data_IF_922402451381
#
_entry.id   IF_922402451381
#
_cell.length_a   1.000
_cell.length_b   1.000
_cell.length_c   1.000
_cell.angle_alpha   90.00
_cell.angle_beta   90.00
_cell.angle_gamma   90.00
#
_symmetry.space_group_name_H-M   'P 1'
#
loop_
_entity.id
_entity.type
_entity.pdbx_description
1 polymer ?
#
# COMPACT_ATOMS: atom_id res chain seq x y z
N UNK A 1 -26.65 5.79 -19.38
CA UNK A 1 -27.09 5.35 -18.36
C UNK A 1 -26.04 5.35 -17.63
N UNK A 2 -25.64 5.88 -16.26
CA UNK A 2 -24.05 5.72 -15.79
C UNK A 2 -24.53 4.65 -14.76
N UNK A 3 -23.89 3.32 -15.08
CA UNK A 3 -23.54 2.81 -13.77
C UNK A 3 -22.93 3.02 -12.53
N UNK A 4 -24.45 3.76 -11.68
CA UNK A 4 -24.16 4.16 -10.14
C UNK A 4 -23.58 2.72 -9.77
N UNK A 5 -21.98 2.58 -9.20
CA UNK A 5 -22.13 1.32 -8.21
C UNK A 5 -22.65 1.34 -6.77
N UNK A 6 -23.71 0.62 -7.29
CA UNK A 6 -24.45 0.03 -5.88
C UNK A 6 -23.67 -0.58 -4.76
N UNK A 7 -23.42 -0.47 -3.83
CA UNK A 7 -22.77 -1.25 -2.09
C UNK A 7 -24.00 -1.57 -2.09
N UNK A 8 -23.88 -2.85 -1.73
CA UNK A 8 -24.27 -4.11 -1.57
C UNK A 8 -24.68 -3.60 0.09
N UNK A 9 -23.71 -3.63 1.06
CA UNK A 9 -23.64 -2.89 2.26
C UNK A 9 -23.22 -1.49 2.23
N UNK A 10 -23.72 -0.67 3.28
CA UNK A 10 -23.44 0.86 3.55
C UNK A 10 -22.26 0.76 4.34
N UNK A 11 -21.53 -0.20 5.03
CA UNK A 11 -20.46 -0.17 5.20
C UNK A 11 -19.50 -0.77 4.98
N UNK A 12 -19.40 -0.91 3.36
CA UNK A 12 -18.41 -1.52 2.27
C UNK A 12 -17.62 0.06 1.78
N UNK A 13 -16.38 -0.22 1.99
CA UNK A 13 -15.47 1.30 1.85
C UNK A 13 -15.05 0.79 0.51
N UNK A 14 -14.85 1.43 -0.19
CA UNK A 14 -14.76 1.06 -1.81
C UNK A 14 -13.30 1.96 -1.94
N UNK A 15 -12.18 1.79 -2.08
CA UNK A 15 -10.60 1.52 -1.94
C UNK A 15 -10.77 1.56 -3.74
N UNK A 16 -9.35 2.57 -3.92
CA UNK A 16 -9.23 2.96 -5.68
C UNK A 16 -7.89 1.94 -5.55
N UNK A 17 -7.57 1.07 -6.92
CA UNK A 17 -6.71 0.79 -7.21
C UNK A 17 -5.62 1.43 -7.39
N UNK A 18 -4.53 1.41 -7.17
CA UNK A 18 -3.13 2.18 -7.22
C UNK A 18 -2.52 2.23 -8.77
N UNK A 19 -2.85 1.20 -9.77
CA UNK A 19 -2.12 0.31 -10.83
C UNK A 19 -1.21 -0.30 -10.63
N UNK A 20 -0.08 -0.61 -9.40
CA UNK A 20 0.87 -1.46 -9.16
C UNK A 20 0.38 -2.62 -8.36
N UNK A 21 1.08 -3.72 -8.47
CA UNK A 21 1.04 -5.22 -8.04
C UNK A 21 2.17 -5.36 -6.90
N UNK A 22 2.28 -5.99 -6.02
CA UNK A 22 3.16 -6.23 -5.16
C UNK A 22 3.96 -7.24 -5.50
N UNK A 23 5.12 -7.53 -5.33
CA UNK A 23 6.18 -8.52 -5.32
C UNK A 23 5.66 -10.04 -5.60
N UNK A 24 4.34 -10.33 -5.29
CA UNK A 24 3.56 -11.43 -5.14
C UNK A 24 2.52 -11.43 -5.79
N UNK A 25 2.14 -10.36 -7.06
CA UNK A 25 1.44 -9.82 -7.63
C UNK A 25 -0.09 -9.63 -7.19
N UNK A 26 0.05 -9.53 -6.16
CA UNK A 26 -0.92 -9.01 -5.31
C UNK A 26 -1.20 -6.97 -5.84
N UNK A 27 -2.16 -6.76 -6.15
CA UNK A 27 -3.22 -5.05 -6.78
C UNK A 27 -2.78 -4.73 -5.06
N UNK A 28 -2.31 -3.59 -5.55
CA UNK A 28 -2.22 -2.81 -4.19
C UNK A 28 -3.40 -1.22 -4.54
N UNK A 29 -4.09 -1.21 -3.28
CA UNK A 29 -5.46 -0.22 -3.04
C UNK A 29 -4.84 1.06 -2.12
N UNK A 30 -5.44 1.90 -2.75
CA UNK A 30 -5.36 3.16 -0.89
C UNK A 30 -5.67 2.23 0.66
N UNK A 31 -5.15 2.81 1.40
CA UNK A 31 -5.69 1.98 2.48
C UNK A 31 -4.69 0.64 3.06
N UNK A 32 -3.82 -0.01 2.03
CA UNK A 32 -3.22 -1.01 1.92
C UNK A 32 -1.86 -0.54 2.75
N UNK A 33 -1.48 -1.38 3.52
CA UNK A 33 -0.11 -1.28 4.51
C UNK A 33 0.91 -2.45 3.56
N UNK A 34 2.11 -1.47 3.46
CA UNK A 34 3.40 -2.25 3.17
C UNK A 34 4.36 -2.36 3.62
N UNK A 35 5.26 -3.41 3.35
CA UNK A 35 6.82 -3.66 3.86
C UNK A 35 7.63 -3.11 2.41
N UNK A 36 8.28 -2.24 2.43
CA UNK A 36 9.59 -2.19 1.71
C UNK A 36 10.86 -2.75 1.85
N UNK A 37 11.41 -3.08 0.78
CA UNK A 37 12.54 -3.21 0.50
C UNK A 37 14.28 -2.24 0.28
N UNK A 38 14.82 -1.75 0.70
CA UNK A 38 15.76 -0.60 0.21
C UNK A 38 16.65 -1.22 0.64
N UNK A 39 17.62 -1.26 -0.59
CA UNK A 39 19.41 -1.78 -0.76
C UNK A 39 19.37 -3.25 -0.14
N UNK A 40 17.98 -4.24 -0.52
CA UNK A 40 18.40 -5.34 0.46
C UNK A 40 18.08 -5.35 1.86
N UNK A 41 17.85 -4.57 2.09
CA UNK A 41 17.32 -4.28 3.99
C UNK A 41 15.70 -4.34 3.85
N UNK A 42 15.06 -5.10 4.62
CA UNK A 42 13.58 -4.67 4.77
C UNK A 42 13.66 -3.73 6.10
N UNK A 43 12.82 -2.86 5.69
CA UNK A 43 12.30 -1.58 6.17
C UNK A 43 11.81 -2.76 7.52
N UNK A 44 11.89 -2.01 8.88
CA UNK A 44 11.22 -1.96 9.82
C UNK A 44 10.20 -1.52 10.14
N UNK A 45 9.49 -0.38 9.73
CA UNK A 45 8.33 0.66 9.02
C UNK A 45 7.79 0.45 8.39
N UNK A 46 6.14 -0.16 8.29
CA UNK A 46 5.11 0.04 7.32
C UNK A 46 4.44 1.06 6.95
N UNK A 47 4.31 1.50 5.58
CA UNK A 47 4.02 2.22 4.85
C UNK A 47 2.71 2.14 4.52
N UNK A 48 1.87 2.94 4.91
CA UNK A 48 0.12 3.37 4.40
C UNK A 48 0.24 3.92 3.02
N UNK A 49 -0.85 2.79 1.97
CA UNK A 49 -0.70 3.69 0.87
C UNK A 49 -1.69 5.04 0.71
N UNK A 50 -1.96 6.08 0.69
CA UNK A 50 -2.58 7.40 0.88
C UNK A 50 -3.30 7.44 -0.73
N UNK A 51 -2.78 7.22 -1.68
CA UNK A 51 -2.86 7.57 -2.78
C UNK A 51 -2.81 6.99 -3.91
N UNK A 52 -3.24 6.75 -5.25
CA UNK A 52 -2.87 5.90 -6.41
C UNK A 52 -0.70 6.57 -6.62
N UNK A 53 -0.59 7.77 -6.45
CA UNK A 53 0.88 8.29 -6.54
C UNK A 53 1.98 7.87 -5.59
N UNK A 54 1.73 7.18 -4.63
CA UNK A 54 2.52 6.80 -3.35
C UNK A 54 3.40 5.54 -3.94
N UNK A 55 2.97 4.38 -4.50
CA UNK A 55 3.99 3.52 -4.76
C UNK A 55 4.27 3.71 -6.27
N UNK A 56 4.38 4.81 -7.26
CA UNK A 56 4.76 4.96 -8.20
C UNK A 56 5.80 6.34 -8.04
N UNK A 57 6.06 6.88 -6.79
CA UNK A 57 7.12 7.89 -6.46
C UNK A 57 7.97 6.81 -5.76
N UNK A 58 8.00 5.67 -5.25
CA UNK A 58 9.08 4.53 -4.76
C UNK A 58 9.51 3.24 -5.67
N UNK A 59 9.23 4.00 -6.82
CA UNK A 59 9.95 2.26 -7.75
C UNK A 59 10.73 3.19 -8.85
N UNK A 60 10.06 4.84 -9.50
CA UNK A 60 10.80 5.21 -10.92
C UNK A 60 11.45 6.09 -10.83
N UNK A 61 11.13 7.43 -9.81
CA UNK A 61 11.70 8.70 -9.81
C UNK A 61 12.80 8.76 -8.92
N UNK A 62 13.13 8.13 -7.81
CA UNK A 62 13.60 8.29 -6.08
C UNK A 62 15.30 8.20 -6.27
N UNK A 63 15.86 9.23 -5.70
CA UNK A 63 17.55 9.04 -6.07
C UNK A 63 17.56 7.55 -5.65
N UNK A 64 18.61 7.26 -6.55
CA UNK A 64 18.65 5.59 -6.02
C UNK A 64 19.65 5.23 -4.42
N UNK A 65 19.56 5.80 -4.12
CA UNK A 65 19.70 5.50 -2.42
C UNK A 65 18.56 4.95 -1.34
N UNK A 66 17.37 5.80 -1.97
CA UNK A 66 15.85 5.07 -1.60
C UNK A 66 15.16 4.54 -2.41
N UNK A 67 15.61 3.78 -3.46
CA UNK A 67 14.66 3.27 -4.52
C UNK A 67 13.99 1.87 -3.90
N UNK A 68 13.18 1.86 -3.59
CA UNK A 68 12.29 0.42 -3.38
C UNK A 68 12.69 -0.63 -3.95
N UNK A 69 13.21 -1.50 -3.99
CA UNK A 69 13.42 -2.69 -4.83
C UNK A 69 12.31 -3.48 -4.83
N UNK A 70 11.22 -3.86 -3.56
CA UNK A 70 10.41 -5.27 -3.33
C UNK A 70 9.27 -3.81 -2.70
N UNK A 71 7.87 -4.55 -2.65
CA UNK A 71 7.10 -4.24 -1.78
C UNK A 71 5.92 -5.03 -1.97
N UNK A 72 5.68 -5.41 -0.07
CA UNK A 72 4.95 -6.50 -0.66
C UNK A 72 3.94 -6.25 1.19
N UNK A 73 2.42 -6.79 0.10
CA UNK A 73 1.22 -6.20 1.04
C UNK A 73 1.69 -6.55 2.33
N UNK A 74 0.81 -6.42 3.58
CA UNK A 74 1.18 -7.02 4.87
C UNK A 74 -0.51 -6.82 5.49
N UNK A 75 -0.71 -6.02 5.11
CA UNK A 75 -2.72 -5.54 5.32
C UNK A 75 -2.94 -4.41 5.37
N UNK A 76 -4.37 -4.11 5.56
CA UNK A 76 -4.97 -2.59 5.68
C UNK A 76 -4.99 -2.43 6.30
N UNK A 77 -5.80 -1.02 6.38
CA UNK A 77 -6.15 -0.37 7.83
C UNK A 77 -7.53 -0.33 8.37
N UNK A 78 -8.20 -1.64 7.52
CA UNK A 78 -9.87 -1.84 8.12
C UNK A 78 -9.35 -2.94 8.97
N UNK A 79 -8.53 -3.54 8.41
CA UNK A 79 -8.01 -5.07 9.40
C UNK A 79 -7.18 -5.06 10.06
N UNK A 80 -6.06 -4.90 9.77
CA UNK A 80 -4.83 -4.31 10.34
C UNK A 80 -4.47 -3.37 10.90
N UNK A 81 -4.99 -2.55 11.41
CA UNK A 81 -4.52 -1.14 11.94
C UNK A 81 -3.19 -1.48 13.14
N UNK A 82 -2.92 -2.13 13.67
CA UNK A 82 -2.35 -2.47 14.59
C UNK A 82 -0.91 -2.28 13.96
N UNK A 83 -0.83 -2.15 12.41
CA UNK A 83 0.53 -2.69 11.54
C UNK A 83 0.89 -1.25 11.08
N UNK A 84 0.82 -0.66 11.49
CA UNK A 84 1.25 0.83 11.32
C UNK A 84 1.39 1.87 13.14
N UNK A 85 1.56 1.06 14.16
CA UNK A 85 1.95 1.42 15.61
C UNK A 85 3.24 1.10 15.89
N UNK A 86 3.93 2.08 16.05
CA UNK A 86 5.52 1.94 16.62
C UNK A 86 5.75 1.16 17.49
N UNK A 87 6.27 0.39 17.24
CA UNK A 87 6.72 -0.56 18.95
C UNK A 87 7.82 0.30 19.73
N UNK A 88 7.09 1.08 20.08
CA UNK A 88 7.29 1.83 21.16
C UNK A 88 7.45 0.94 22.61
N UNK A 89 8.59 -0.01 22.52
CA UNK A 89 9.53 -0.72 24.14
C UNK A 89 9.78 -0.07 25.00
#
# INVERSE_FOLDING_TARGET
>A
MSDIFQLDNPDDVVEQYTGVKDANGKEIYEGDIIEATIEGCVQDDKYLVKNMWDPHVWTEESDNYYAVQKMELKGNIHENPELLEAQHG
#
